data_IF_145411771627
#
_entry.id   IF_145411771627
#
_cell.length_a   1.000
_cell.length_b   1.000
_cell.length_c   1.000
_cell.angle_alpha   90.00
_cell.angle_beta   90.00
_cell.angle_gamma   90.00
#
_symmetry.space_group_name_H-M   'P 1'
#
loop_
_entity.id
_entity.type
_entity.pdbx_description
1 polymer ?
#
# COMPACT_ATOMS: atom_id res chain seq x y z
N UNK A 1 11.47 10.94 16.13
CA UNK A 1 9.45 10.81 15.56
C UNK A 1 9.37 8.87 15.97
N UNK A 2 7.46 8.80 16.04
CA UNK A 2 7.14 7.71 16.17
C UNK A 2 5.80 7.56 15.36
N UNK A 3 5.37 6.57 15.28
CA UNK A 3 3.99 6.05 14.48
C UNK A 3 2.89 5.54 15.21
N UNK A 4 2.77 5.88 16.04
CA UNK A 4 1.82 4.86 16.86
C UNK A 4 0.76 3.76 15.62
N UNK A 5 0.33 2.61 15.73
CA UNK A 5 0.48 1.68 16.98
C UNK A 5 1.70 1.07 16.94
N UNK A 6 2.13 0.89 18.00
CA UNK A 6 3.49 0.53 18.34
C UNK A 6 3.58 -0.83 18.40
N UNK A 7 4.73 -1.86 18.00
CA UNK A 7 5.00 -3.15 18.03
C UNK A 7 5.01 -3.42 19.35
N UNK A 8 4.68 -5.02 20.31
CA UNK A 8 4.27 -5.91 19.71
C UNK A 8 2.49 -5.96 18.92
N UNK A 9 2.44 -6.19 18.03
CA UNK A 9 0.88 -5.90 17.36
C UNK A 9 -0.17 -6.69 18.16
N UNK A 10 -1.29 -6.47 18.17
CA UNK A 10 -2.78 -7.25 18.12
C UNK A 10 -2.99 -7.28 16.72
N UNK A 11 -4.21 -7.87 16.61
CA UNK A 11 -4.64 -8.02 15.52
C UNK A 11 -5.50 -6.62 15.11
N UNK A 12 -6.08 -5.79 16.03
CA UNK A 12 -6.75 -4.98 16.06
C UNK A 12 -6.04 -3.93 15.60
N UNK A 13 -4.39 -3.31 16.45
CA UNK A 13 -3.34 -2.65 16.05
C UNK A 13 -2.79 -2.86 14.56
N UNK A 14 -2.67 -4.32 14.17
CA UNK A 14 -2.32 -4.59 12.78
C UNK A 14 -3.18 -3.97 12.01
N UNK A 15 -4.57 -3.96 12.09
CA UNK A 15 -5.20 -3.83 11.21
C UNK A 15 -5.74 -2.15 11.11
N UNK A 16 -5.02 -1.86 11.78
CA UNK A 16 -4.98 -0.52 12.16
C UNK A 16 -3.95 -0.23 11.55
N UNK A 17 -2.87 -0.30 11.41
CA UNK A 17 -1.44 -0.61 10.55
C UNK A 17 -1.86 -0.69 9.09
N UNK A 18 -2.68 -1.27 8.76
CA UNK A 18 -3.00 -2.23 7.00
C UNK A 18 -3.91 -0.89 7.03
N UNK A 19 -4.91 -0.28 7.10
CA UNK A 19 -5.97 0.86 6.95
C UNK A 19 -4.83 2.05 6.65
N UNK A 20 -4.21 2.24 7.92
CA UNK A 20 -3.31 3.39 7.53
C UNK A 20 -2.10 3.76 6.29
N UNK A 21 -1.76 2.49 6.35
CA UNK A 21 -1.22 2.53 4.79
C UNK A 21 -1.82 2.53 3.53
N UNK A 22 -2.96 1.91 3.80
CA UNK A 22 -4.51 2.34 2.43
C UNK A 22 -4.74 3.75 2.46
N UNK A 23 -4.83 4.26 3.11
CA UNK A 23 -5.28 6.28 3.47
C UNK A 23 -3.93 6.77 2.84
N UNK A 24 -2.99 6.56 3.17
CA UNK A 24 -1.64 7.45 3.26
C UNK A 24 -1.34 6.89 0.98
N UNK A 25 -1.69 6.25 1.53
CA UNK A 25 -1.08 5.94 -0.45
C UNK A 25 -2.30 5.80 -1.26
N UNK A 26 -3.82 5.94 -0.78
CA UNK A 26 -4.79 6.64 -1.80
C UNK A 26 -4.38 7.60 -1.27
N UNK A 27 -3.70 9.00 -0.78
CA UNK A 27 -3.67 10.21 -1.31
C UNK A 27 -2.46 10.30 -2.17
N UNK A 28 -1.71 9.03 -2.67
CA UNK A 28 -0.62 9.97 -4.03
C UNK A 28 -0.01 10.89 -3.46
N UNK A 29 0.37 10.72 -2.33
CA UNK A 29 2.02 12.06 -1.57
C UNK A 29 2.74 10.91 -1.06
N UNK A 30 3.87 11.03 -1.93
CA UNK A 30 5.02 10.49 -2.12
C UNK A 30 5.38 10.98 -0.66
N UNK A 31 5.74 11.76 -0.15
CA UNK A 31 6.56 12.68 0.58
C UNK A 31 5.82 12.41 2.52
N UNK A 32 4.60 12.16 2.02
CA UNK A 32 3.81 11.99 3.36
C UNK A 32 3.30 10.21 3.39
N UNK A 33 3.83 9.57 2.18
CA UNK A 33 3.66 8.08 2.60
C UNK A 33 5.50 7.98 3.47
N UNK A 34 6.31 8.68 2.28
CA UNK A 34 7.71 8.17 3.21
C UNK A 34 7.52 8.50 4.73
N UNK A 35 6.50 9.39 5.29
CA UNK A 35 7.05 9.57 6.68
C UNK A 35 6.68 8.21 7.36
N UNK A 36 6.18 7.11 7.00
CA UNK A 36 5.90 6.06 7.47
C UNK A 36 6.77 5.43 7.60
N UNK A 37 7.94 5.39 7.08
CA UNK A 37 9.11 4.41 6.86
C UNK A 37 10.53 4.71 7.92
N UNK A 38 11.12 4.36 8.22
CA UNK A 38 12.27 4.53 8.77
C UNK A 38 13.39 5.15 7.54
N UNK A 39 14.20 6.38 8.13
CA UNK A 39 15.06 7.11 7.51
C UNK A 39 15.71 6.17 5.93
N UNK A 40 16.38 4.73 6.98
CA UNK A 40 17.21 3.80 6.07
C UNK A 40 16.50 2.71 6.02
N UNK A 41 14.83 2.47 5.62
CA UNK A 41 14.10 2.00 5.17
C UNK A 41 14.49 1.05 3.82
N UNK A 42 14.24 -0.53 4.23
CA UNK A 42 14.58 -0.90 2.70
C UNK A 42 13.36 -1.64 1.85
N UNK A 43 13.62 -1.55 0.67
CA UNK A 43 12.15 -2.11 -0.11
C UNK A 43 12.73 -3.19 -1.05
N UNK A 44 12.13 -3.74 -1.21
CA UNK A 44 11.44 -4.37 -2.70
C UNK A 44 10.03 -4.58 -2.91
N UNK A 45 10.08 -3.77 -4.58
CA UNK A 45 9.48 -3.68 -4.59
C UNK A 45 9.38 -4.26 -6.36
N UNK A 46 8.63 -5.46 -6.11
CA UNK A 46 8.71 -6.13 -7.40
C UNK A 46 10.34 -6.63 -7.52
N UNK A 47 10.44 -6.08 -8.79
CA UNK A 47 12.49 -6.35 -9.00
C UNK A 47 12.93 -5.15 -8.65
N UNK A 48 12.39 -4.37 -8.19
CA UNK A 48 13.05 -3.15 -7.51
C UNK A 48 13.77 -3.37 -6.60
N UNK A 49 14.89 -3.00 -6.07
CA UNK A 49 15.51 -2.61 -4.66
C UNK A 49 16.30 -1.74 -4.20
N UNK A 50 15.60 -0.79 -3.13
CA UNK A 50 16.04 0.39 -2.81
C UNK A 50 15.99 0.53 -1.38
N UNK A 51 17.06 1.81 -0.90
CA UNK A 51 17.18 1.79 0.43
C UNK A 51 16.95 3.47 0.63
N UNK A 52 15.83 4.19 1.19
CA UNK A 52 16.27 5.14 2.23
C UNK A 52 14.60 6.16 1.71
N UNK A 53 14.39 7.19 2.54
CA UNK A 53 12.88 7.96 2.38
C UNK A 53 13.15 8.33 0.82
N UNK A 54 14.53 9.02 0.53
CA UNK A 54 14.70 9.66 -0.99
C UNK A 54 14.51 8.58 -2.22
N UNK A 55 14.83 7.24 -1.92
CA UNK A 55 14.51 6.46 -2.95
C UNK A 55 13.54 6.42 -3.08
N UNK A 56 12.78 5.79 -1.97
CA UNK A 56 11.12 6.14 -1.48
C UNK A 56 10.28 6.90 -2.26
N UNK A 57 10.79 8.26 -2.03
CA UNK A 57 9.95 9.23 -3.13
C UNK A 57 10.34 9.19 -4.17
N UNK A 58 11.26 9.34 -4.64
CA UNK A 58 11.15 9.41 -6.02
C UNK A 58 11.04 8.07 -7.05
N UNK A 59 10.66 6.59 -6.53
CA UNK A 59 10.16 5.92 -6.93
C UNK A 59 8.30 6.19 -6.45
N UNK A 60 7.63 6.63 -5.67
CA UNK A 60 6.34 6.57 -5.37
C UNK A 60 5.69 7.79 -6.52
N UNK A 61 6.94 9.10 -6.77
CA UNK A 61 6.76 9.53 -7.96
C UNK A 61 6.79 9.39 -9.55
N UNK A 62 7.61 8.40 -9.46
CA UNK A 62 7.36 8.26 -10.86
C UNK A 62 6.35 6.86 -10.98
N UNK A 63 5.65 6.08 -9.84
CA UNK A 63 4.32 5.10 -10.11
C UNK A 63 3.61 6.04 -10.34
N UNK A 64 3.00 7.03 -9.53
CA UNK A 64 1.79 7.69 -9.77
C UNK A 64 1.34 9.29 -10.96
N UNK A 65 2.77 8.76 -11.76
CA UNK A 65 3.14 9.47 -12.75
C UNK A 65 2.56 9.05 -13.64
N UNK A 66 2.77 7.05 -13.75
CA UNK A 66 2.36 6.54 -14.32
C UNK A 66 0.77 5.69 -14.35
N UNK A 67 0.43 5.23 -12.94
CA UNK A 67 -0.49 4.63 -12.74
C UNK A 67 -1.51 5.78 -12.09
N UNK A 68 -2.29 6.15 -13.46
CA UNK A 68 -3.46 7.68 -13.31
C UNK A 68 -5.10 6.64 -12.24
N UNK A 69 -5.41 7.79 -11.48
CA UNK A 69 -6.58 7.33 -10.48
C UNK A 69 -6.51 5.92 -10.17
N UNK A 70 -5.31 5.65 -9.33
CA UNK A 70 -4.64 5.03 -8.21
C UNK A 70 -6.04 4.74 -7.43
N UNK A 71 -6.37 3.79 -6.77
CA UNK A 71 -7.49 3.50 -6.05
C UNK A 71 -6.89 1.87 -5.20
N UNK A 72 -6.87 1.92 -3.99
CA UNK A 72 -6.06 0.66 -3.33
C UNK A 72 -7.16 0.05 -2.26
N UNK A 73 -6.90 -0.97 -2.07
CA UNK A 73 -7.85 -1.35 -1.04
C UNK A 73 -6.47 -2.53 -0.69
N UNK A 74 -6.24 -2.59 0.86
CA UNK A 74 -5.17 -3.59 1.92
C UNK A 74 -6.15 -3.77 2.78
N UNK A 75 -5.58 -5.17 2.92
CA UNK A 75 -6.28 -5.90 4.19
C UNK A 75 -5.41 -6.61 4.90
N UNK A 76 -4.97 -6.73 6.04
CA UNK A 76 -4.67 -7.62 6.84
C UNK A 76 -4.66 -9.06 7.06
N UNK A 77 -3.68 -9.75 6.58
CA UNK A 77 -3.41 -11.30 6.25
C UNK A 77 -2.70 -11.64 7.67
N UNK A 78 -2.11 -11.99 8.10
CA UNK A 78 -1.60 -12.14 9.12
C UNK A 78 -0.23 -11.32 10.22
N UNK A 79 0.20 -11.32 11.47
CA UNK A 79 0.92 -10.62 12.17
C UNK A 79 1.46 -11.45 12.82
N UNK A 80 2.68 -10.96 13.47
CA UNK A 80 3.43 -11.53 14.85
C UNK A 80 4.49 -10.46 14.93
N UNK A 81 4.71 -10.10 16.14
CA UNK A 81 5.32 -9.48 16.53
C UNK A 81 5.50 -7.98 16.38
N UNK A 82 6.35 -7.96 15.77
CA UNK A 82 6.68 -6.25 15.22
C UNK A 82 6.65 -6.83 13.46
N UNK A 83 6.01 -7.59 13.05
CA UNK A 83 5.86 -8.36 11.86
C UNK A 83 4.54 -8.29 11.34
N UNK A 84 4.32 -7.83 9.96
CA UNK A 84 2.46 -7.62 9.41
C UNK A 84 2.81 -8.18 8.04
N UNK A 85 1.80 -9.18 7.67
CA UNK A 85 1.72 -9.65 6.26
C UNK A 85 0.36 -9.21 5.94
N UNK A 86 0.25 -8.60 4.75
CA UNK A 86 -0.77 -7.94 3.86
C UNK A 86 -1.31 -8.57 2.71
N UNK A 87 -2.38 -8.26 2.23
CA UNK A 87 -2.76 -8.26 0.30
C UNK A 87 -3.44 -7.09 -0.02
N UNK A 88 -3.24 -6.96 -0.94
CA UNK A 88 -4.34 -5.65 -1.65
C UNK A 88 -4.01 -6.11 -3.30
N UNK A 89 -5.29 -4.86 -3.18
CA UNK A 89 -5.81 -4.56 -4.60
C UNK A 89 -5.93 -3.14 -4.92
N UNK A 90 -5.38 -3.10 -6.49
CA UNK A 90 -5.59 -1.69 -6.66
C UNK A 90 -5.66 -1.45 -8.17
N UNK A 91 -6.51 -0.52 -8.77
CA UNK A 91 -7.06 -0.31 -10.08
C UNK A 91 -6.47 1.18 -10.05
N UNK A 92 -5.56 0.91 -11.33
CA UNK A 92 -5.41 2.26 -11.96
C UNK A 92 -5.08 2.01 -13.87
N UNK A 93 -4.79 3.25 -14.98
CA UNK A 93 -4.71 3.15 -15.95
C UNK A 93 -3.75 3.24 -16.36
N UNK A 94 -3.36 2.99 -17.51
CA UNK A 94 -2.45 4.06 -18.25
C UNK A 94 -2.20 4.67 -18.86
N UNK A 95 -1.36 5.55 -19.46
CA UNK A 95 -1.03 6.78 -20.31
C UNK A 95 -1.91 6.54 -21.56
N UNK A 96 -1.80 5.38 -22.06
CA UNK A 96 -3.29 4.92 -23.36
C UNK A 96 -4.55 4.85 -22.95
N UNK A 97 -4.81 4.80 -21.48
CA UNK A 97 -6.19 4.33 -20.76
C UNK A 97 -6.42 3.46 -21.13
N UNK A 98 -5.47 2.23 -20.75
CA UNK A 98 -6.17 0.93 -20.34
C UNK A 98 -5.75 0.56 -19.06
N UNK A 99 -7.00 -0.02 -18.79
CA UNK A 99 -7.22 0.04 -17.21
C UNK A 99 -6.65 -1.54 -16.67
N UNK A 100 -6.14 -1.37 -15.63
CA UNK A 100 -5.44 -2.89 -14.94
C UNK A 100 -5.61 -2.78 -13.45
N UNK A 101 -5.73 -3.89 -12.71
CA UNK A 101 -6.18 -4.36 -11.66
C UNK A 101 -4.84 -5.15 -10.98
N UNK A 102 -4.30 -4.48 -10.35
CA UNK A 102 -3.05 -5.25 -9.65
C UNK A 102 -3.10 -6.20 -7.98
N UNK A 103 -2.10 -7.27 -8.18
CA UNK A 103 -2.92 -8.06 -6.87
C UNK A 103 -1.60 -7.96 -6.12
N UNK A 104 -1.49 -7.56 -4.84
CA UNK A 104 0.12 -8.20 -4.61
C UNK A 104 -0.25 -8.98 -2.70
N UNK A 105 1.15 -8.54 -2.19
CA UNK A 105 1.09 -9.31 -1.39
C UNK A 105 2.54 -8.30 -0.78
N UNK A 106 2.05 -8.05 0.66
CA UNK A 106 3.28 -7.38 1.20
C UNK A 106 3.78 -8.09 2.19
N UNK A 107 4.86 -7.83 2.95
CA UNK A 107 5.64 -8.30 4.17
C UNK A 107 6.10 -7.30 4.81
N UNK A 108 5.74 -6.32 5.66
CA UNK A 108 5.90 -5.92 6.83
C UNK A 108 6.63 -5.94 7.75
N UNK A 109 8.10 -5.07 8.23
CA UNK A 109 8.77 -5.03 9.60
C UNK A 109 9.04 -4.04 9.96
N UNK A 110 8.38 -3.64 11.58
CA UNK A 110 8.64 -1.97 11.71
C UNK A 110 9.97 -2.08 12.91
N UNK A 111 10.09 -1.09 13.11
CA UNK A 111 10.89 -0.86 14.61
C UNK A 111 9.70 -0.44 15.61
N UNK A 112 10.99 -0.38 16.65
CA UNK A 112 10.17 -0.10 18.23
C UNK A 112 9.42 1.74 18.37
N UNK A 113 9.73 2.46 17.38
CA UNK A 113 8.96 3.94 17.21
C UNK A 113 7.94 3.66 15.87
N UNK A 114 7.52 2.14 15.81
CA UNK A 114 6.31 1.80 14.68
C UNK A 114 6.38 2.63 13.32
N UNK A 115 7.79 2.87 13.10
CA UNK A 115 7.86 2.93 11.63
C UNK A 115 8.52 1.68 10.93
N UNK A 116 7.65 1.96 9.66
CA UNK A 116 8.12 0.68 8.66
C UNK A 116 9.78 0.60 8.18
N UNK A 117 10.51 -0.41 8.77
CA UNK A 117 12.09 -0.61 8.65
C UNK A 117 12.44 -1.73 7.20
N UNK A 118 11.44 -2.45 7.17
CA UNK A 118 11.57 -3.35 5.67
C UNK A 118 10.19 -3.35 5.19
N UNK A 119 9.93 -3.64 3.94
CA UNK A 119 8.89 -3.70 2.78
C UNK A 119 9.45 -4.60 1.63
N UNK A 120 8.35 -5.55 1.83
CA UNK A 120 8.93 -6.72 0.22
C UNK A 120 7.55 -6.67 -0.35
N UNK A 121 6.90 -6.20 -1.50
CA UNK A 121 5.71 -6.43 -2.19
C UNK A 121 6.57 -7.56 -3.26
N UNK A 122 5.42 -8.05 -3.66
CA UNK A 122 5.13 -9.04 -5.03
C UNK A 122 4.03 -8.67 -5.19
N UNK A 123 3.73 -8.35 -6.58
CA UNK A 123 2.74 -7.74 -7.43
C UNK A 123 2.58 -8.06 -8.78
N UNK A 124 1.28 -8.80 -9.26
CA UNK A 124 1.21 -9.22 -10.22
C UNK A 124 -0.58 -7.74 -11.07
N UNK A 125 0.10 -7.59 -12.52
CA UNK A 125 -0.92 -7.04 -13.06
C UNK A 125 -2.29 -7.81 -14.27
N UNK A 126 -3.18 -7.53 -14.05
CA UNK A 126 -4.05 -7.87 -14.98
C UNK A 126 -4.70 -6.35 -15.58
N UNK A 127 -4.83 -6.66 -16.98
CA UNK A 127 -5.60 -5.62 -18.27
C UNK A 127 -6.97 -5.93 -18.00
N UNK A 128 -8.15 -5.09 -17.55
CA UNK A 128 -9.54 -5.15 -17.31
C UNK A 128 -10.21 -4.26 -18.46
N UNK A 129 -11.47 -4.25 -18.49
CA UNK A 129 -11.93 -3.45 -18.98
C UNK A 129 -12.32 -2.15 -18.45
N UNK A 130 -12.73 -1.31 -18.58
CA UNK A 130 -13.09 -0.28 -17.77
C UNK A 130 -14.46 -0.66 -16.55
N UNK A 131 -14.94 -1.33 -17.79
CA UNK A 131 -16.48 -1.61 -17.17
C UNK A 131 -16.40 -2.64 -15.54
N UNK A 132 -14.79 -2.83 -15.96
CA UNK A 132 -15.02 -4.44 -14.69
C UNK A 132 -13.86 -4.15 -13.66
N UNK A 133 -13.90 -2.84 -13.70
CA UNK A 133 -13.55 -1.94 -12.66
C UNK A 133 -14.84 -2.11 -10.96
N UNK A 134 -14.02 -2.43 -10.04
CA UNK A 134 -14.43 -2.11 -9.13
C UNK A 134 -14.80 -1.19 -8.27
N UNK A 135 -13.06 -0.62 -8.19
CA UNK A 135 -12.86 0.86 -7.01
C UNK A 135 -13.08 2.03 -8.09
N UNK A 136 -14.21 2.53 -7.26
CA UNK A 136 -14.85 3.89 -7.84
C UNK A 136 -15.49 5.22 -7.12
N UNK A 137 -14.60 5.15 -5.92
CA UNK A 137 -15.20 6.24 -4.81
C UNK A 137 -13.89 7.26 -5.75
N UNK A 138 -14.15 8.54 -5.31
CA UNK A 138 -13.61 10.08 -5.73
C UNK A 138 -12.00 10.01 -5.00
N UNK A 139 -11.13 10.03 -6.08
CA UNK A 139 -9.67 10.08 -5.85
C UNK A 139 -8.89 11.20 -6.52
N UNK A 140 -7.63 11.48 -5.95
CA UNK A 140 -7.28 10.65 -4.36
C UNK A 140 -8.22 10.90 -3.30
N UNK A 141 -7.47 10.36 -2.36
CA UNK A 141 -8.81 10.16 -0.93
C UNK A 141 -8.77 8.79 -0.57
N UNK A 142 -9.07 9.17 0.89
CA UNK A 142 -9.36 7.63 1.53
C UNK A 142 -10.87 6.98 0.90
N UNK A 143 -10.50 5.74 1.23
CA UNK A 143 -11.85 5.06 0.71
C UNK A 143 -12.86 4.95 2.02
N UNK A 144 -13.93 5.62 1.42
CA UNK A 144 -15.19 6.13 1.62
C UNK A 144 -15.56 4.80 2.72
N UNK A 145 -16.02 5.22 4.23
CA UNK A 145 -16.57 3.53 5.24
C UNK A 145 -17.80 3.01 4.38
N UNK A 146 -18.15 3.21 3.52
CA UNK A 146 -19.51 2.70 2.75
C UNK A 146 -19.20 1.36 2.12
N UNK A 147 -17.96 1.96 1.45
CA UNK A 147 -16.91 0.76 0.90
C UNK A 147 -16.10 -0.19 1.72
N UNK A 148 -16.76 -1.74 1.10
CA UNK A 148 -16.37 -2.80 1.57
C UNK A 148 -14.69 -2.82 1.19
N UNK A 149 -14.22 -3.42 2.53
CA UNK A 149 -12.38 -3.88 1.91
C UNK A 149 -13.13 -5.22 1.00
N UNK A 150 -11.55 -5.81 1.06
CA UNK A 150 -10.94 -6.98 0.70
C UNK A 150 -11.94 -8.13 1.25
N UNK A 151 -11.75 -8.26 2.40
CA UNK A 151 -12.36 -9.42 3.10
C UNK A 151 -12.33 -10.65 3.18
N UNK A 152 -13.44 -11.62 2.60
CA UNK A 152 -13.08 -13.05 2.29
C UNK A 152 -13.12 -12.84 0.55
N UNK A 153 -13.35 -12.12 0.23
CA UNK A 153 -13.41 -11.67 -1.12
C UNK A 153 -11.69 -12.51 -1.63
N UNK A 154 -11.77 -13.72 -2.83
CA UNK A 154 -11.15 -14.30 -3.11
C UNK A 154 -10.35 -13.78 -4.42
N UNK A 155 -10.94 -12.70 -5.11
CA UNK A 155 -10.19 -11.90 -6.17
C UNK A 155 -10.72 -10.87 -6.31
#
# INVERSE_FOLDING_TARGET
MSRPPFPPFTRETAAQKARMAEDAWNSRDPERVSLAYTEDSRWRNRAEFFEGRAAIIAFLTRKWAREHEYRLIKDLWAFDGNRIAVRFQYEWHDDAGQWHRSYGNEQWEFDAAGLMRRREASINDIAIAEKDRRFRWSAPGPRPADVAGLGDSPF
#
